data_IF_093973739008
#
_entry.id   IF_093973739008
#
_cell.length_a   1.000
_cell.length_b   1.000
_cell.length_c   1.000
_cell.angle_alpha   90.00
_cell.angle_beta   90.00
_cell.angle_gamma   90.00
#
_symmetry.space_group_name_H-M   'P 1'
#
loop_
_entity.id
_entity.type
_entity.pdbx_description
1 polymer ?
#
# COMPACT_ATOMS: atom_id res chain seq x y z
N UNK A 1 21.34 22.02 -34.04
CA UNK A 1 22.01 21.42 -32.71
C UNK A 1 20.90 20.10 -32.28
N UNK A 2 21.59 18.95 -32.14
CA UNK A 2 20.36 18.16 -31.86
C UNK A 2 20.38 18.14 -30.42
N UNK A 3 18.94 18.01 -30.03
CA UNK A 3 18.68 18.13 -28.54
C UNK A 3 18.75 16.74 -27.96
N UNK A 4 20.22 16.44 -27.25
CA UNK A 4 20.81 15.53 -26.82
C UNK A 4 19.68 14.87 -25.51
N UNK A 5 18.71 14.96 -25.87
CA UNK A 5 17.73 13.68 -24.94
C UNK A 5 18.07 12.30 -24.98
N UNK A 6 18.58 12.25 -23.80
CA UNK A 6 19.22 10.19 -23.59
C UNK A 6 17.52 10.06 -23.70
N UNK A 7 17.67 8.99 -24.77
CA UNK A 7 16.28 8.20 -24.79
C UNK A 7 16.56 7.07 -23.39
N UNK A 8 15.32 6.86 -22.38
CA UNK A 8 15.11 6.01 -21.37
C UNK A 8 15.17 4.90 -21.95
N UNK A 9 16.17 4.14 -21.03
CA UNK A 9 16.13 2.74 -21.30
C UNK A 9 14.76 1.83 -19.93
N UNK A 10 14.52 1.28 -20.76
CA UNK A 10 13.28 0.62 -19.24
C UNK A 10 13.80 -0.68 -19.69
N UNK A 11 13.86 -1.61 -18.26
CA UNK A 11 13.97 -2.86 -18.28
C UNK A 11 12.76 -3.17 -17.32
N UNK A 12 11.81 -4.26 -18.48
CA UNK A 12 10.51 -4.81 -18.01
C UNK A 12 11.14 -6.59 -17.22
N UNK A 13 10.94 -6.43 -15.62
CA UNK A 13 11.43 -7.71 -14.78
C UNK A 13 10.17 -8.63 -15.37
N UNK A 14 10.05 -9.61 -15.75
CA UNK A 14 9.44 -10.60 -16.05
C UNK A 14 9.85 -12.15 -16.52
N UNK A 15 9.23 -13.38 -16.06
CA UNK A 15 9.93 -14.59 -16.33
C UNK A 15 9.36 -14.99 -18.26
N UNK A 16 8.18 -14.01 -18.22
CA UNK A 16 7.41 -14.27 -19.24
C UNK A 16 7.36 -13.27 -20.61
N UNK A 17 8.13 -13.38 -21.66
CA UNK A 17 8.24 -12.43 -22.62
C UNK A 17 7.39 -12.20 -23.62
N UNK A 18 6.87 -13.47 -23.13
CA UNK A 18 5.38 -14.14 -24.34
C UNK A 18 4.26 -13.48 -23.51
N UNK A 19 3.88 -13.29 -22.34
CA UNK A 19 2.70 -13.10 -21.57
C UNK A 19 2.13 -11.66 -22.09
N UNK A 20 1.34 -11.64 -22.17
CA UNK A 20 0.33 -10.67 -22.63
C UNK A 20 0.45 -9.12 -22.04
N UNK A 21 1.02 -8.57 -21.01
CA UNK A 21 0.69 -7.61 -20.31
C UNK A 21 2.44 -7.22 -20.66
N UNK A 22 3.07 -8.47 -20.43
CA UNK A 22 4.54 -8.13 -21.10
C UNK A 22 5.16 -7.68 -22.38
N UNK A 23 4.16 -8.46 -23.52
CA UNK A 23 4.37 -7.79 -24.44
C UNK A 23 3.45 -6.57 -24.90
N UNK A 24 2.40 -6.14 -24.40
CA UNK A 24 2.06 -5.11 -24.46
C UNK A 24 3.05 -3.54 -24.21
N UNK A 25 3.54 -3.78 -22.92
CA UNK A 25 4.04 -3.09 -22.61
C UNK A 25 5.59 -2.95 -23.81
N UNK A 26 6.69 -3.78 -23.80
CA UNK A 26 7.38 -3.47 -24.80
C UNK A 26 6.94 -3.05 -25.99
N UNK A 27 5.86 -3.30 -26.70
CA UNK A 27 5.24 -2.52 -27.65
C UNK A 27 4.76 -1.41 -27.59
N UNK A 28 4.04 -0.61 -26.76
CA UNK A 28 3.94 0.43 -26.02
C UNK A 28 4.96 1.31 -25.67
N UNK A 29 6.37 0.60 -25.30
CA UNK A 29 7.63 1.62 -24.79
C UNK A 29 8.26 1.77 -26.48
N UNK A 30 7.86 0.92 -27.41
CA UNK A 30 8.91 1.06 -28.69
C UNK A 30 7.93 2.09 -29.40
N UNK A 31 7.06 1.75 -29.83
CA UNK A 31 6.55 3.03 -29.94
C UNK A 31 6.24 4.64 -29.82
N UNK A 32 6.90 4.19 -28.49
CA UNK A 32 7.64 6.06 -27.93
C UNK A 32 9.21 6.15 -27.85
N UNK A 33 9.70 5.59 -28.61
CA UNK A 33 10.89 5.40 -29.52
C UNK A 33 11.86 5.14 -27.96
N UNK A 34 10.97 4.29 -26.91
CA UNK A 34 12.04 3.62 -25.64
C UNK A 34 13.05 2.51 -26.04
N UNK A 35 14.42 2.74 -25.58
CA UNK A 35 15.28 1.36 -25.70
C UNK A 35 14.64 0.13 -24.27
N UNK A 36 13.78 -0.77 -25.05
CA UNK A 36 13.39 -1.60 -23.82
C UNK A 36 14.07 -3.20 -23.93
N UNK A 37 13.96 -3.57 -22.82
CA UNK A 37 14.66 -5.11 -22.70
C UNK A 37 13.27 -5.54 -21.45
N UNK A 38 13.21 -6.66 -21.58
CA UNK A 38 12.30 -7.75 -20.51
C UNK A 38 13.82 -8.67 -20.19
N UNK A 39 13.81 -8.85 -18.21
CA UNK A 39 15.11 -9.45 -17.93
C UNK A 39 14.12 -10.59 -16.71
N UNK A 40 14.71 -11.49 -17.03
CA UNK A 40 14.12 -12.50 -15.76
C UNK A 40 14.91 -12.40 -14.48
N UNK A 41 13.50 -12.10 -13.56
CA UNK A 41 14.81 -11.76 -12.20
C UNK A 41 15.33 -12.95 -11.83
N UNK A 42 15.33 -13.75 -12.02
CA UNK A 42 15.59 -15.27 -11.71
C UNK A 42 17.20 -15.34 -12.58
N UNK A 43 17.38 -14.47 -12.83
CA UNK A 43 18.90 -14.28 -13.47
C UNK A 43 19.88 -13.22 -13.53
N UNK A 44 19.21 -12.62 -12.23
CA UNK A 44 19.81 -11.60 -11.39
C UNK A 44 21.10 -12.57 -10.86
N UNK A 45 22.84 -11.52 -10.58
CA UNK A 45 23.71 -11.59 -9.55
C UNK A 45 24.00 -10.38 -8.94
N UNK A 46 23.51 -10.39 -7.84
CA UNK A 46 23.85 -8.81 -6.85
C UNK A 46 25.04 -9.18 -6.16
N UNK A 47 25.65 -8.10 -6.32
CA UNK A 47 27.31 -8.11 -5.34
C UNK A 47 26.80 -7.15 -4.38
N UNK A 48 27.30 -7.18 -3.12
CA UNK A 48 27.20 -6.26 -1.76
C UNK A 48 28.69 -6.27 -1.35
N UNK A 49 29.44 -5.14 -1.36
CA UNK A 49 30.19 -4.92 -0.27
C UNK A 49 30.43 -3.66 0.24
N UNK A 50 31.00 -3.07 1.15
CA UNK A 50 31.34 -1.18 1.54
C UNK A 50 31.69 -0.40 0.90
N UNK A 51 30.97 0.15 0.42
CA UNK A 51 30.79 1.47 -0.29
C UNK A 51 30.54 0.97 -1.86
N UNK A 52 30.23 -0.17 -2.17
CA UNK A 52 29.86 -0.66 -3.72
C UNK A 52 28.99 -1.82 -3.62
N UNK A 53 27.79 -1.92 -4.42
CA UNK A 53 26.67 -2.34 -4.73
C UNK A 53 26.80 -2.74 -6.50
N UNK A 54 26.58 -4.06 -6.80
CA UNK A 54 26.35 -4.13 -8.57
C UNK A 54 25.48 -5.40 -8.67
N UNK A 55 25.17 -4.77 -9.54
CA UNK A 55 24.07 -6.40 -10.26
C UNK A 55 23.98 -6.09 -11.82
N UNK A 56 24.44 -7.91 -12.00
CA UNK A 56 24.34 -8.34 -13.04
C UNK A 56 23.49 -8.94 -13.93
N UNK A 57 23.16 -9.10 -14.94
CA UNK A 57 22.07 -9.58 -15.37
C UNK A 57 22.60 -10.68 -16.43
N UNK A 58 22.36 -11.98 -16.20
CA UNK A 58 23.38 -12.83 -17.36
C UNK A 58 25.08 -13.02 -17.49
N UNK A 59 25.39 -12.04 -16.38
CA UNK A 59 27.11 -11.85 -16.81
C UNK A 59 27.16 -10.38 -17.13
N UNK A 60 26.26 -9.33 -18.03
CA UNK A 60 26.30 -8.18 -18.51
C UNK A 60 25.79 -7.08 -17.42
N UNK A 61 26.50 -6.27 -17.39
CA UNK A 61 25.73 -5.07 -16.02
C UNK A 61 24.74 -4.57 -16.64
N UNK A 62 23.46 -4.57 -15.53
CA UNK A 62 22.33 -3.37 -15.73
C UNK A 62 22.83 -1.89 -16.13
N UNK A 63 22.37 -1.63 -17.20
CA UNK A 63 22.40 -0.28 -17.82
C UNK A 63 20.73 0.12 -18.53
N UNK A 64 20.20 0.29 -17.32
CA UNK A 64 18.57 0.45 -17.40
C UNK A 64 18.39 1.43 -16.34
N UNK A 65 17.39 2.95 -17.13
CA UNK A 65 16.84 4.00 -16.08
C UNK A 65 15.81 3.52 -15.13
N UNK A 66 14.97 2.86 -15.75
CA UNK A 66 13.68 2.70 -15.17
C UNK A 66 13.47 1.51 -15.35
N UNK A 67 12.84 0.81 -14.37
CA UNK A 67 12.06 -0.62 -13.98
C UNK A 67 10.89 -0.70 -13.74
N UNK A 68 10.09 -1.32 -14.83
CA UNK A 68 8.82 -1.82 -14.50
C UNK A 68 8.77 -3.54 -14.03
N UNK A 69 8.06 -3.58 -12.63
CA UNK A 69 8.37 -4.75 -11.68
C UNK A 69 6.96 -5.65 -12.15
N UNK A 70 7.28 -6.67 -13.23
CA UNK A 70 6.09 -7.98 -13.33
C UNK A 70 6.33 -9.08 -12.99
N UNK A 71 6.61 -8.94 -11.54
CA UNK A 71 7.45 -9.77 -10.46
C UNK A 71 5.69 -11.33 -10.05
N UNK A 72 5.71 -12.10 -10.73
CA UNK A 72 4.78 -13.09 -10.07
C UNK A 72 4.73 -13.60 -9.03
N UNK A 73 3.88 -14.10 -8.52
CA UNK A 73 3.87 -14.59 -6.89
C UNK A 73 4.95 -15.67 -6.89
N UNK A 74 4.93 -16.54 -7.56
CA UNK A 74 5.74 -18.03 -7.16
C UNK A 74 7.42 -17.03 -7.19
N UNK A 75 7.69 -16.58 -7.34
CA UNK A 75 8.83 -15.54 -7.27
C UNK A 75 9.52 -14.03 -6.24
N UNK A 76 8.04 -13.95 -5.78
CA UNK A 76 7.88 -12.73 -4.77
C UNK A 76 9.34 -12.35 -3.91
N UNK A 77 9.46 -13.43 -3.32
CA UNK A 77 10.96 -13.15 -2.29
C UNK A 77 12.31 -12.52 -3.38
N UNK A 78 12.48 -13.52 -4.23
CA UNK A 78 13.78 -13.25 -5.14
C UNK A 78 13.79 -11.83 -5.87
N UNK A 79 12.30 -11.86 -6.77
CA UNK A 79 12.21 -10.77 -7.36
C UNK A 79 12.12 -9.13 -6.56
N UNK A 80 11.37 -9.30 -5.57
CA UNK A 80 11.71 -8.20 -4.36
C UNK A 80 13.16 -7.72 -4.19
N UNK A 81 14.24 -8.69 -4.05
CA UNK A 81 15.38 -8.65 -3.37
C UNK A 81 16.44 -8.01 -4.47
N UNK A 82 15.72 -8.13 -5.74
CA UNK A 82 16.57 -7.77 -7.03
C UNK A 82 15.72 -6.38 -7.23
N UNK A 83 14.58 -5.69 -7.22
CA UNK A 83 14.15 -4.57 -7.07
C UNK A 83 15.15 -3.38 -5.99
N UNK A 84 14.37 -4.29 -4.46
CA UNK A 84 15.44 -3.65 -3.38
C UNK A 84 17.04 -3.22 -4.14
N UNK A 85 17.46 -4.17 -4.42
CA UNK A 85 18.74 -3.99 -4.78
C UNK A 85 19.15 -2.30 -6.13
N UNK A 86 17.67 -2.84 -7.37
CA UNK A 86 17.99 -1.75 -8.08
C UNK A 86 17.30 -0.31 -7.07
N UNK A 87 16.61 -0.28 -6.10
CA UNK A 87 16.44 1.09 -5.39
C UNK A 87 17.82 1.41 -4.61
N UNK A 88 18.45 0.50 -4.12
CA UNK A 88 19.86 1.23 -3.85
C UNK A 88 21.00 1.24 -4.56
N UNK A 89 20.64 1.40 -6.11
CA UNK A 89 21.34 1.68 -7.27
C UNK A 89 20.51 2.92 -7.52
N UNK A 90 19.57 3.93 -6.91
CA UNK A 90 18.82 4.95 -7.38
C UNK A 90 18.04 4.50 -8.79
N UNK A 91 17.85 3.40 -9.33
CA UNK A 91 17.30 3.05 -10.72
C UNK A 91 15.50 3.19 -9.94
N UNK A 92 15.34 4.11 -11.15
CA UNK A 92 13.68 4.60 -10.86
C UNK A 92 12.31 3.11 -10.89
N UNK A 93 11.44 3.05 -10.11
CA UNK A 93 11.17 1.79 -10.42
C UNK A 93 9.30 1.92 -10.52
N UNK A 94 7.94 1.44 -10.90
CA UNK A 94 7.19 1.80 -11.32
C UNK A 94 6.37 1.89 -10.26
N UNK A 95 6.87 0.66 -9.38
CA UNK A 95 6.28 -0.02 -8.08
C UNK A 95 7.31 -0.11 -6.96
N UNK A 96 7.51 0.06 -6.13
CA UNK A 96 8.35 0.00 -4.67
C UNK A 96 8.55 -1.50 -4.58
N UNK A 97 9.10 -2.01 -3.59
CA UNK A 97 10.04 -3.62 -3.83
C UNK A 97 9.02 -3.45 -2.40
N UNK A 98 8.33 -2.62 -1.35
CA UNK A 98 7.88 -2.41 -0.37
C UNK A 98 6.48 -2.65 -0.57
N UNK A 99 6.26 -1.65 -0.94
CA UNK A 99 4.67 -1.55 -2.12
C UNK A 99 3.98 -2.72 -2.30
N UNK A 100 5.02 -3.62 -3.12
CA UNK A 100 4.92 -4.99 -3.80
C UNK A 100 4.95 -6.58 -2.30
N UNK A 101 5.18 -5.99 -1.31
CA UNK A 101 5.69 -7.12 -0.48
C UNK A 101 4.04 -6.90 0.94
N UNK A 102 3.96 -5.49 0.55
CA UNK A 102 2.63 -4.91 1.51
C UNK A 102 1.46 -5.31 0.80
N UNK A 103 1.35 -5.47 -0.64
CA UNK A 103 0.02 -5.88 -1.35
C UNK A 103 0.30 -7.08 -1.09
N UNK A 104 0.99 -8.10 -0.91
CA UNK A 104 0.86 -9.34 -1.12
C UNK A 104 0.27 -10.20 -0.23
N UNK A 105 1.20 -9.63 0.81
CA UNK A 105 0.22 -9.83 2.55
C UNK A 105 -0.89 -9.48 2.61
N UNK A 106 -1.95 -10.33 2.69
CA UNK A 106 -3.30 -10.37 2.73
C UNK A 106 -3.69 -9.48 4.03
N UNK A 107 -3.08 -9.82 5.33
CA UNK A 107 -3.19 -9.76 6.35
C UNK A 107 -2.72 -8.00 6.73
N UNK A 108 -1.24 -7.72 6.75
CA UNK A 108 -0.71 -6.40 6.29
C UNK A 108 -1.45 -5.41 5.51
N UNK A 109 -1.70 -5.86 4.52
CA UNK A 109 -2.61 -5.18 3.03
C UNK A 109 -3.82 -4.45 3.82
N UNK A 110 -4.88 -5.69 4.72
CA UNK A 110 -5.83 -5.25 5.35
C UNK A 110 -5.69 -3.98 6.50
N UNK A 111 -4.22 -4.22 7.66
CA UNK A 111 -3.81 -3.40 8.32
C UNK A 111 -3.70 -2.21 7.74
N UNK A 112 -2.84 -1.97 6.78
CA UNK A 112 -2.71 -0.61 6.00
C UNK A 112 -3.87 0.29 5.83
N UNK A 113 -4.62 -0.45 5.35
CA UNK A 113 -5.68 -0.37 4.69
C UNK A 113 -6.66 0.52 5.63
N UNK A 114 -6.91 -0.44 6.61
CA UNK A 114 -7.94 -0.31 7.56
C UNK A 114 -7.23 0.99 8.30
N UNK A 115 -6.45 1.31 8.97
CA UNK A 115 -5.51 2.25 9.88
C UNK A 115 -5.46 3.49 9.00
N UNK A 116 -5.22 3.73 7.18
CA UNK A 116 -6.08 4.74 6.90
C UNK A 116 -7.62 4.89 6.54
N UNK A 117 -8.34 4.33 7.28
CA UNK A 117 -9.57 4.70 6.88
C UNK A 117 -10.37 4.24 5.74
N UNK A 118 -9.84 3.53 4.88
CA UNK A 118 -10.38 2.43 3.80
C UNK A 118 -11.31 1.76 3.35
N UNK A 119 -12.12 1.48 3.34
CA UNK A 119 -13.08 0.61 3.81
C UNK A 119 -12.52 -0.80 3.14
N UNK A 120 -12.68 -1.67 3.55
CA UNK A 120 -12.61 -3.18 3.38
C UNK A 120 -13.70 -3.90 4.25
N UNK A 121 -13.84 -5.04 3.89
CA UNK A 121 -14.77 -6.03 4.52
C UNK A 121 -14.29 -6.39 5.71
N UNK A 122 -15.00 -6.42 6.98
CA UNK A 122 -14.39 -6.82 7.89
C UNK A 122 -13.65 -8.38 8.02
N UNK A 123 -12.34 -8.07 8.82
CA UNK A 123 -11.15 -9.31 9.04
C UNK A 123 -10.80 -9.78 9.95
N UNK A 124 -10.86 -10.84 10.22
CA UNK A 124 -10.38 -11.49 11.49
C UNK A 124 -9.16 -12.32 11.13
N UNK A 125 -8.16 -11.97 11.64
CA UNK A 125 -7.29 -13.37 11.92
C UNK A 125 -6.61 -14.34 12.69
N UNK A 126 -7.43 -15.79 12.21
CA UNK A 126 -7.02 -16.62 13.43
C UNK A 126 -6.09 -17.92 13.27
N UNK A 127 -5.08 -17.71 14.25
CA UNK A 127 -4.16 -18.58 14.49
C UNK A 127 -4.44 -19.83 15.82
N UNK A 128 -5.27 -19.57 16.81
CA UNK A 128 -5.90 -20.33 17.97
C UNK A 128 -7.15 -20.87 17.73
N UNK A 129 -7.64 -22.18 17.34
CA UNK A 129 -8.92 -23.05 17.75
C UNK A 129 -9.68 -21.91 18.61
N UNK A 130 -9.94 -21.82 19.86
CA UNK A 130 -10.75 -20.88 20.88
C UNK A 130 -10.76 -19.51 19.78
N UNK A 131 -10.55 -18.99 18.94
CA UNK A 131 -10.55 -17.42 18.67
C UNK A 131 -11.98 -17.80 17.66
N UNK A 132 -12.35 -18.81 16.80
CA UNK A 132 -12.92 -19.19 15.81
C UNK A 132 -14.40 -18.38 15.66
N UNK A 133 -14.83 -18.70 16.90
CA UNK A 133 -16.31 -17.98 17.06
C UNK A 133 -16.59 -16.37 17.26
N UNK A 134 -15.23 -15.95 18.04
CA UNK A 134 -15.08 -14.82 18.15
C UNK A 134 -14.94 -14.05 16.79
N UNK A 135 -13.89 -14.74 16.08
CA UNK A 135 -13.81 -14.15 14.84
C UNK A 135 -14.88 -13.85 13.86
N UNK A 136 -16.00 -15.21 14.04
CA UNK A 136 -17.06 -14.68 13.16
C UNK A 136 -18.05 -13.87 13.41
N UNK A 137 -17.92 -13.83 15.05
CA UNK A 137 -18.98 -12.71 15.48
C UNK A 137 -18.24 -11.09 15.13
N UNK A 138 -16.99 -10.93 15.27
CA UNK A 138 -16.66 -9.53 14.76
C UNK A 138 -16.04 -9.12 13.33
N UNK A 139 -16.80 -10.67 12.77
CA UNK A 139 -16.76 -10.02 11.76
C UNK A 139 -18.39 -10.23 10.81
N UNK A 140 -18.87 -10.38 11.55
CA UNK A 140 -20.75 -9.84 11.44
C UNK A 140 -21.22 -11.09 11.29
N UNK A 141 -20.58 -12.35 11.43
CA UNK A 141 -21.81 -13.66 11.54
C UNK A 141 -21.22 -14.73 10.48
N UNK A 142 -22.23 -15.44 10.10
CA UNK A 142 -21.80 -16.21 8.99
C UNK A 142 -23.97 -16.02 7.80
N UNK A 143 -23.45 -15.83 6.75
CA UNK A 143 -22.27 -16.25 5.84
C UNK A 143 -20.45 -15.85 5.87
N UNK A 144 -19.56 -16.26 6.29
CA UNK A 144 -18.71 -15.76 6.38
C UNK A 144 -17.30 -16.58 4.98
N UNK A 145 -16.17 -15.75 4.54
CA UNK A 145 -15.19 -16.34 3.98
C UNK A 145 -13.61 -16.32 4.56
N UNK A 146 -13.48 -18.25 4.71
CA UNK A 146 -12.29 -18.10 5.03
C UNK A 146 -10.99 -18.49 3.95
N UNK A 147 -10.22 -17.39 4.22
CA UNK A 147 -9.15 -17.40 3.12
C UNK A 147 -7.77 -17.74 4.30
N UNK A 148 -6.70 -18.63 3.00
CA UNK A 148 -5.85 -19.03 3.46
C UNK A 148 -4.83 -17.93 3.59
N UNK A 149 -3.49 -17.59 4.16
CA UNK A 149 -3.07 -15.98 4.59
C UNK A 149 -2.16 -15.90 3.02
N UNK A 150 -1.55 -17.06 2.24
CA UNK A 150 -0.68 -17.34 1.20
C UNK A 150 -1.27 -18.00 0.60
N UNK A 151 -1.41 -17.93 -1.36
CA UNK A 151 -2.81 -18.63 -2.26
C UNK A 151 -2.74 -17.20 -3.07
N UNK A 152 -3.17 -17.80 -4.52
CA UNK A 152 -2.87 -16.53 -5.25
C UNK A 152 -4.29 -17.33 -6.27
N UNK A 153 -5.27 -16.38 -7.09
CA UNK A 153 -6.02 -17.04 -8.50
C UNK A 153 -7.47 -17.50 -7.31
N UNK A 154 -7.73 -17.25 -5.99
CA UNK A 154 -8.79 -17.57 -5.56
C UNK A 154 -8.45 -19.17 -5.06
N UNK A 155 -7.54 -19.58 -4.83
CA UNK A 155 -7.14 -20.68 -4.32
C UNK A 155 -7.14 -20.59 -3.18
N UNK A 156 -7.48 -21.69 -2.02
CA UNK A 156 -7.99 -21.35 -0.67
C UNK A 156 -8.97 -20.13 -0.12
N UNK A 157 -9.49 -19.82 -0.83
CA UNK A 157 -10.97 -19.15 -0.42
C UNK A 157 -12.18 -20.03 -0.77
N UNK A 158 -12.43 -19.96 0.72
CA UNK A 158 -14.23 -20.52 0.89
C UNK A 158 -15.30 -19.79 1.43
N UNK A 159 -16.53 -19.96 1.17
CA UNK A 159 -17.58 -19.28 1.43
C UNK A 159 -18.16 -20.38 2.76
N UNK A 160 -18.34 -20.16 4.05
CA UNK A 160 -19.13 -21.46 4.91
C UNK A 160 -20.24 -20.49 5.28
N UNK A 161 -20.98 -21.08 5.59
CA UNK A 161 -22.54 -21.05 6.07
C UNK A 161 -22.46 -21.68 7.56
N UNK A 162 -22.40 -22.05 8.00
CA UNK A 162 -22.33 -23.06 9.30
C UNK A 162 -20.90 -22.50 10.18
N UNK A 163 -21.37 -22.72 11.84
CA UNK A 163 -20.14 -22.60 12.41
C UNK A 163 -19.32 -23.94 12.34
N UNK A 164 -19.97 -25.05 11.98
CA UNK A 164 -19.43 -26.28 12.34
C UNK A 164 -18.51 -26.39 10.81
N UNK A 165 -19.09 -26.24 9.63
CA UNK A 165 -18.42 -26.18 8.69
C UNK A 165 -16.91 -25.56 8.70
N UNK A 166 -16.93 -24.71 9.18
CA UNK A 166 -16.18 -23.15 9.62
C UNK A 166 -14.85 -23.77 10.39
N UNK A 167 -15.38 -24.19 11.32
CA UNK A 167 -14.64 -25.13 12.72
C UNK A 167 -13.84 -26.40 11.81
N UNK A 168 -14.46 -27.06 10.91
CA UNK A 168 -13.96 -27.93 10.79
C UNK A 168 -12.47 -27.83 9.23
N UNK A 169 -12.72 -26.59 8.79
CA UNK A 169 -11.96 -26.09 7.69
C UNK A 169 -10.98 -25.29 8.29
N UNK A 170 -11.32 -24.55 9.24
CA UNK A 170 -10.38 -23.85 10.13
C UNK A 170 -9.18 -24.50 11.05
N UNK A 171 -9.98 -25.36 11.35
CA UNK A 171 -8.71 -26.53 11.88
C UNK A 171 -8.03 -27.25 11.18
N UNK A 172 -8.51 -27.98 9.68
CA UNK A 172 -7.98 -28.31 9.48
C UNK A 172 -6.44 -27.88 8.73
N UNK A 173 -6.67 -26.49 8.23
CA UNK A 173 -6.12 -25.52 7.94
C UNK A 173 -4.99 -25.04 8.58
N UNK A 174 -5.19 -24.80 10.30
CA UNK A 174 -4.10 -24.47 11.23
C UNK A 174 -3.41 -25.61 11.50
N UNK A 175 -4.01 -27.07 11.40
CA UNK A 175 -3.25 -28.49 11.39
C UNK A 175 -1.73 -28.23 10.34
N UNK A 176 -2.16 -28.00 9.48
CA UNK A 176 -1.20 -27.72 8.52
C UNK A 176 -0.37 -26.25 8.97
N UNK A 177 -0.15 -25.79 10.07
CA UNK A 177 0.71 -24.64 10.20
C UNK A 177 0.33 -23.32 9.56
N UNK A 178 -0.82 -23.36 8.94
CA UNK A 178 -1.23 -21.80 8.42
C UNK A 178 -1.76 -21.70 8.51
N UNK A 179 -2.08 -20.03 8.83
CA UNK A 179 -2.87 -19.31 9.57
C UNK A 179 -4.12 -18.45 8.97
N UNK A 180 -5.22 -18.67 9.22
CA UNK A 180 -6.06 -18.24 8.00
C UNK A 180 -6.69 -16.58 8.90
N UNK A 181 -7.39 -16.03 7.70
CA UNK A 181 -8.54 -14.92 7.61
C UNK A 181 -9.71 -15.42 7.56
N UNK A 182 -10.78 -15.18 8.54
CA UNK A 182 -12.54 -14.90 8.34
C UNK A 182 -12.72 -13.83 8.08
N UNK A 183 -13.41 -13.58 7.00
CA UNK A 183 -13.80 -12.15 6.73
C UNK A 183 -15.21 -12.06 6.49
N UNK A 184 -15.57 -11.26 5.99
CA UNK A 184 -17.26 -11.24 6.14
C UNK A 184 -17.52 -10.92 4.23
N UNK A 185 -18.56 -11.60 4.57
CA UNK A 185 -19.10 -12.04 3.28
C UNK A 185 -20.47 -10.87 2.42
N UNK A 186 -19.72 -10.17 1.85
CA UNK A 186 -20.26 -9.20 1.19
C UNK A 186 -21.56 -9.66 0.46
N UNK A 187 -22.59 -9.57 0.36
CA UNK A 187 -24.26 -10.47 -0.45
C UNK A 187 -24.57 -9.93 -1.45
N UNK A 188 -23.94 -8.55 -1.79
CA UNK A 188 -24.49 -7.72 -2.50
C UNK A 188 -23.17 -7.97 -3.96
N UNK A 189 -22.39 -8.28 -3.42
CA UNK A 189 -21.21 -8.85 -4.40
C UNK A 189 -21.01 -9.98 -4.99
N UNK A 190 -22.00 -11.35 -4.26
CA UNK A 190 -22.00 -12.35 -4.66
C UNK A 190 -21.52 -12.67 -6.39
N UNK A 191 -20.28 -13.25 -6.67
CA UNK A 191 -20.07 -14.06 -7.87
C UNK A 191 -19.35 -12.90 -9.08
N UNK A 192 -19.64 -11.49 -8.41
CA UNK A 192 -18.99 -10.36 -8.73
C UNK A 192 -17.76 -9.29 -8.38
N UNK A 193 -17.34 -8.83 -9.05
CA UNK A 193 -15.99 -7.49 -8.35
C UNK A 193 -16.29 -6.67 -9.23
N UNK A 194 -15.45 -5.57 -8.93
CA UNK A 194 -14.94 -4.42 -9.94
C UNK A 194 -13.41 -4.08 -9.95
N UNK A 195 -12.85 -4.70 -10.92
CA UNK A 195 -11.24 -3.99 -10.98
C UNK A 195 -10.96 -2.39 -11.68
N UNK A 196 -11.13 -1.73 -10.58
CA UNK A 196 -9.83 -0.25 -11.24
C UNK A 196 -8.52 -0.64 -11.28
N UNK A 197 -7.79 -0.45 -12.41
CA UNK A 197 -6.81 0.02 -12.65
C UNK A 197 -6.37 1.62 -12.77
N UNK A 198 -5.25 1.27 -11.53
CA UNK A 198 -4.68 2.81 -10.97
C UNK A 198 -3.23 2.89 -11.68
N UNK A 199 -2.93 4.11 -12.44
CA UNK A 199 -1.52 3.98 -12.68
C UNK A 199 -1.04 5.94 -12.39
N UNK A 200 -0.21 6.40 -11.72
CA UNK A 200 0.09 7.41 -11.63
C UNK A 200 -0.87 8.03 -10.23
N UNK A 201 -1.20 7.39 -9.52
CA UNK A 201 -2.88 7.94 -8.53
C UNK A 201 -4.10 8.28 -9.31
N UNK A 202 -4.05 7.93 -10.70
CA UNK A 202 -5.56 8.05 -11.37
C UNK A 202 -6.23 7.00 -11.96
N UNK A 203 -7.44 6.46 -11.65
CA UNK A 203 -8.07 5.12 -12.37
C UNK A 203 -7.87 5.36 -13.59
N UNK A 204 -7.20 4.75 -14.71
CA UNK A 204 -7.27 4.68 -15.95
C UNK A 204 -8.23 3.93 -17.20
N UNK A 205 -8.73 2.77 -16.42
CA UNK A 205 -9.43 1.81 -16.71
C UNK A 205 -10.20 0.98 -15.83
N UNK A 206 -11.61 0.38 -15.82
CA UNK A 206 -12.34 -0.09 -14.98
C UNK A 206 -13.10 -1.23 -15.50
N UNK A 207 -13.28 -2.35 -15.28
CA UNK A 207 -14.14 -3.79 -15.59
C UNK A 207 -14.68 -4.22 -14.32
N UNK A 208 -15.69 -4.90 -14.76
CA UNK A 208 -16.42 -5.85 -13.63
C UNK A 208 -16.36 -7.12 -14.36
N UNK A 209 -15.55 -7.81 -13.21
CA UNK A 209 -15.94 -9.56 -13.77
C UNK A 209 -16.93 -10.08 -13.26
N UNK A 210 -17.37 -11.22 -14.05
CA UNK A 210 -18.03 -11.99 -13.37
C UNK A 210 -18.11 -13.68 -13.45
N UNK A 211 -18.21 -14.06 -12.34
CA UNK A 211 -18.93 -15.84 -11.97
C UNK A 211 -19.48 -16.33 -12.65
N UNK A 212 -19.25 -17.57 -13.20
CA UNK A 212 -20.33 -18.63 -13.85
C UNK A 212 -20.93 -19.44 -12.85
N UNK A 213 -22.38 -19.20 -13.10
CA UNK A 213 -22.66 -20.08 -12.51
C UNK A 213 -23.26 -19.76 -10.63
N UNK A 214 -22.79 -20.83 -9.57
CA UNK A 214 -23.15 -20.56 -8.35
C UNK A 214 -21.89 -20.08 -7.82
N UNK A 215 -20.83 -19.81 -8.67
CA UNK A 215 -19.62 -19.81 -7.97
C UNK A 215 -19.22 -18.23 -7.70
N UNK A 216 -19.21 -18.31 -6.10
CA UNK A 216 -18.99 -16.68 -5.66
C UNK A 216 -17.84 -15.71 -5.61
N UNK A 217 -16.63 -16.58 -6.31
CA UNK A 217 -15.54 -16.18 -6.56
C UNK A 217 -15.46 -15.36 -8.11
N UNK A 218 -15.34 -14.01 -8.23
CA UNK A 218 -15.20 -13.70 -9.50
C UNK A 218 -13.81 -13.74 -10.30
N UNK A 219 -13.28 -14.60 -9.78
CA UNK A 219 -11.95 -14.12 -10.59
C UNK A 219 -12.08 -14.69 -12.45
N UNK A 220 -11.18 -14.07 -13.58
CA UNK A 220 -11.82 -14.23 -14.66
C UNK A 220 -10.64 -15.47 -14.99
N UNK A 221 -9.44 -16.07 -14.23
CA UNK A 221 -9.41 -17.45 -14.28
C UNK A 221 -10.05 -18.54 -14.36
N UNK A 222 -11.29 -18.69 -13.69
CA UNK A 222 -12.22 -19.71 -13.08
C UNK A 222 -13.33 -19.62 -14.17
N UNK A 223 -13.20 -19.11 -15.77
CA UNK A 223 -13.71 -19.09 -16.71
C UNK A 223 -14.76 -17.71 -16.34
N UNK A 224 -14.57 -16.89 -15.50
CA UNK A 224 -15.56 -16.00 -15.17
C UNK A 224 -15.67 -14.86 -16.72
N UNK A 225 -16.78 -14.02 -16.57
CA UNK A 225 -16.91 -13.01 -17.80
C UNK A 225 -16.17 -11.94 -17.60
N UNK A 226 -15.50 -11.13 -18.40
CA UNK A 226 -15.27 -9.24 -17.90
C UNK A 226 -16.70 -8.69 -19.07
N UNK A 227 -16.90 -7.42 -18.07
CA UNK A 227 -17.74 -5.96 -18.79
C UNK A 227 -17.23 -4.88 -18.37
N UNK A 228 -17.14 -4.24 -19.80
CA UNK A 228 -16.92 -2.37 -19.51
C UNK A 228 -17.29 -2.20 -17.93
N UNK A 229 -17.30 -1.34 -17.17
CA UNK A 229 -18.05 -1.02 -16.34
C UNK A 229 -17.74 0.80 -15.89
N UNK A 230 -18.51 1.64 -15.99
CA UNK A 230 -17.83 3.16 -15.33
C UNK A 230 -18.11 3.32 -13.68
N UNK A 231 -16.92 3.40 -13.68
CA UNK A 231 -17.24 3.68 -11.69
C UNK A 231 -17.29 5.18 -11.50
N UNK A 232 -18.23 5.34 -10.05
CA UNK A 232 -18.32 6.68 -9.78
C UNK A 232 -17.04 7.26 -9.10
N UNK A 233 -17.04 8.47 -9.32
CA UNK A 233 -15.51 9.39 -8.25
C UNK A 233 -15.40 8.69 -7.21
N UNK A 234 -16.33 8.24 -6.07
CA UNK A 234 -15.91 7.67 -4.92
C UNK A 234 -15.32 6.00 -5.39
N UNK A 235 -15.92 5.22 -5.43
CA UNK A 235 -14.94 4.22 -6.07
C UNK A 235 -13.38 4.93 -6.79
N UNK A 236 -13.19 5.95 -7.70
CA UNK A 236 -11.95 6.30 -8.00
C UNK A 236 -10.89 6.80 -7.09
N UNK A 237 -11.41 6.98 -6.53
CA UNK A 237 -11.13 8.37 -5.13
C UNK A 237 -9.93 6.76 -4.33
N UNK A 238 -11.27 6.16 -3.59
CA UNK A 238 -11.23 4.41 -2.66
C UNK A 238 -10.22 3.71 -3.77
N UNK A 239 -10.52 3.43 -4.90
CA UNK A 239 -9.21 2.66 -5.09
C UNK A 239 -7.61 3.38 -5.35
N UNK A 240 -7.79 4.93 -5.82
CA UNK A 240 -6.46 5.96 -5.57
C UNK A 240 -5.84 5.56 -4.48
N UNK A 241 -6.61 5.94 -3.36
CA UNK A 241 -5.99 5.91 -2.02
C UNK A 241 -5.38 4.77 -1.49
N UNK A 242 -6.44 3.19 -1.76
CA UNK A 242 -5.68 2.23 -1.81
C UNK A 242 -4.51 1.80 -2.18
N UNK A 243 -4.24 1.81 -3.44
CA UNK A 243 -3.09 2.27 -4.31
C UNK A 243 -1.97 2.43 -3.23
N UNK A 244 -2.11 3.87 -3.53
CA UNK A 244 -1.03 5.08 -2.65
C UNK A 244 -0.69 4.86 -1.23
N UNK A 245 -1.58 4.60 -0.18
CA UNK A 245 -1.13 3.65 0.94
C UNK A 245 -0.54 2.25 0.81
N UNK A 246 -0.77 1.74 0.27
CA UNK A 246 0.14 0.53 0.08
C UNK A 246 1.54 0.78 -0.55
N UNK A 247 2.15 2.08 -1.51
CA UNK A 247 3.26 2.67 -2.17
C UNK A 247 3.44 1.65 -3.30
N UNK A 248 2.02 1.77 -4.08
CA UNK A 248 1.68 1.17 -5.61
C UNK A 248 1.70 2.62 -6.17
N UNK A 249 2.28 2.50 -7.47
CA UNK A 249 1.57 4.02 -8.69
C UNK A 249 1.12 3.01 -9.58
N UNK A 250 1.23 1.53 -10.17
CA UNK A 250 0.95 0.60 -10.96
C UNK A 250 0.26 -0.44 -10.15
N UNK A 251 -1.50 -0.20 -10.24
CA UNK A 251 -2.10 -1.16 -9.26
C UNK A 251 -3.54 -1.72 -9.81
N UNK A 252 -3.51 -3.24 -9.50
CA UNK A 252 -5.11 -3.56 -9.75
C UNK A 252 -5.72 -3.58 -8.48
N UNK A 253 -6.69 -2.92 -8.57
CA UNK A 253 -7.72 -2.73 -7.32
C UNK A 253 -8.81 -3.31 -7.12
N UNK A 254 -8.91 -4.36 -6.81
CA UNK A 254 -10.26 -5.07 -6.62
C UNK A 254 -11.55 -5.03 -5.93
N UNK A 255 -12.28 -4.10 -6.19
CA UNK A 255 -13.56 -3.73 -5.16
C UNK A 255 -14.85 -4.75 -5.31
N UNK A 256 -15.33 -5.10 -4.02
CA UNK A 256 -16.83 -5.25 -4.01
C UNK A 256 -17.85 -4.13 -3.50
N UNK A 257 -19.02 -4.02 -4.16
CA UNK A 257 -20.39 -3.34 -4.30
C UNK A 257 -20.89 -3.82 -2.61
N UNK A 258 -20.59 -2.96 -1.63
CA UNK A 258 -21.47 -3.60 -0.57
C UNK A 258 -22.60 -2.12 -0.38
N UNK A 259 -23.08 -2.54 0.52
CA UNK A 259 -24.60 -1.62 0.87
C UNK A 259 -24.53 -0.22 0.87
N UNK A 260 -23.34 0.54 1.96
CA UNK A 260 -23.15 1.53 2.25
C UNK A 260 -21.81 2.17 1.07
N UNK A 261 -21.51 1.58 -0.03
CA UNK A 261 -20.47 1.94 -0.83
C UNK A 261 -19.43 0.96 -1.02
N UNK A 262 -18.30 1.51 -1.83
CA UNK A 262 -17.10 0.33 -2.40
C UNK A 262 -16.38 0.08 -1.31
N UNK A 263 -15.65 -1.93 -1.54
CA UNK A 263 -15.27 -2.19 -0.30
C UNK A 263 -14.26 -2.22 -0.58
N UNK A 264 -12.58 -2.15 -0.73
CA UNK A 264 -11.55 -3.01 -1.32
C UNK A 264 -11.53 -4.28 -1.17
N UNK A 265 -11.22 -4.82 -1.72
CA UNK A 265 -11.23 -6.86 -0.92
C UNK A 265 -9.60 -6.57 -1.78
N UNK A 266 -8.37 -6.41 -2.75
CA UNK A 266 -7.43 -6.66 -2.45
C UNK A 266 -6.88 -5.41 -3.46
N UNK A 267 -5.41 -5.42 -3.40
CA UNK A 267 -4.82 -4.70 -4.53
C UNK A 267 -3.19 -5.76 -4.85
N UNK A 268 -3.69 -5.32 -6.37
CA UNK A 268 -2.54 -6.14 -7.15
C UNK A 268 -1.50 -5.32 -7.71
N UNK A 269 -0.11 -5.96 -7.21
CA UNK A 269 0.82 -4.66 -7.92
C UNK A 269 1.70 -5.29 -8.79
N UNK A 270 1.12 -6.60 -9.32
CA UNK A 270 1.44 -6.56 -10.98
C UNK A 270 -0.17 -7.29 -12.00
N UNK A 271 -1.13 -6.35 -11.91
CA UNK A 271 -2.51 -6.58 -12.68
C UNK A 271 -1.67 -7.59 -14.04
N UNK A 272 -2.73 -7.93 -14.51
CA UNK A 272 -3.18 -8.47 -15.48
C UNK A 272 -3.42 -7.58 -16.64
N UNK A 273 -3.29 -7.39 -18.07
CA UNK A 273 -4.00 -6.17 -18.55
C UNK A 273 -4.87 -6.68 -19.69
N UNK A 274 -5.15 -8.08 -19.92
CA UNK A 274 -5.57 -8.51 -20.90
C UNK A 274 -7.05 -8.45 -20.74
N UNK A 275 -7.53 -8.70 -19.46
CA UNK A 275 -8.88 -8.40 -19.61
C UNK A 275 -9.56 -7.16 -19.63
N UNK A 276 -8.80 -6.35 -18.55
CA UNK A 276 -9.23 -4.92 -18.94
C UNK A 276 -8.94 -3.97 -19.65
N UNK A 277 -7.75 -4.28 -20.67
CA UNK A 277 -7.90 -3.86 -22.48
C UNK A 277 -8.69 -4.35 -23.20
N UNK A 278 -9.35 -5.15 -23.09
CA UNK A 278 -10.19 -6.01 -23.75
C UNK A 278 -11.49 -5.64 -23.25
N UNK A 279 -11.74 -5.24 -22.23
CA UNK A 279 -13.22 -4.87 -21.63
C UNK A 279 -13.56 -3.38 -21.51
N UNK A 280 -12.65 -2.42 -21.68
CA UNK A 280 -12.93 -1.13 -21.42
C UNK A 280 -12.52 -0.92 -22.88
N UNK A 281 -11.65 -0.84 -23.77
CA UNK A 281 -11.18 -0.81 -24.69
C UNK A 281 -9.73 0.43 -24.67
N UNK A 282 -9.30 0.41 -23.54
CA UNK A 282 -8.26 1.38 -22.97
C UNK A 282 -6.81 1.33 -23.09
N UNK A 283 -6.31 1.37 -23.82
CA UNK A 283 -4.93 1.26 -23.82
C UNK A 283 -3.71 1.53 -22.40
N UNK A 284 -4.42 0.41 -21.79
CA UNK A 284 -3.70 0.36 -20.29
C UNK A 284 -2.07 0.48 -20.47
N UNK A 285 -1.21 -0.24 -21.29
CA UNK A 285 -0.55 -0.62 -21.66
C UNK A 285 0.34 0.44 -21.50
N UNK A 286 -0.26 1.15 -22.73
CA UNK A 286 -0.12 2.98 -23.10
C UNK A 286 0.55 3.87 -22.20
N UNK A 287 -0.64 3.66 -21.04
CA UNK A 287 -1.12 5.05 -20.33
C UNK A 287 0.44 4.38 -18.94
N UNK A 288 0.68 3.06 -18.90
CA UNK A 288 1.26 3.32 -17.80
C UNK A 288 3.53 3.61 -18.64
N UNK A 289 3.60 3.23 -19.86
CA UNK A 289 4.73 3.95 -20.15
C UNK A 289 4.90 5.34 -19.89
N UNK A 290 3.52 6.13 -20.42
CA UNK A 290 3.44 7.30 -20.25
C UNK A 290 3.92 8.08 -18.81
N UNK A 291 3.28 7.43 -17.89
CA UNK A 291 3.65 7.66 -16.40
C UNK A 291 4.80 7.04 -16.30
N UNK A 292 5.54 6.02 -16.95
CA UNK A 292 7.32 6.03 -16.80
C UNK A 292 7.81 7.37 -17.16
N UNK A 293 7.51 7.73 -18.05
CA UNK A 293 8.28 8.32 -19.27
C UNK A 293 8.41 9.89 -18.26
N UNK A 294 7.17 10.38 -17.82
CA UNK A 294 6.92 11.26 -16.80
C UNK A 294 7.82 11.67 -15.41
N UNK A 295 7.81 10.60 -14.91
CA UNK A 295 8.26 9.95 -13.78
C UNK A 295 9.63 9.85 -13.20
N UNK A 296 9.66 9.00 -14.71
CA UNK A 296 11.66 8.50 -14.40
C UNK A 296 13.28 9.41 -14.28
N UNK A 297 12.33 10.35 -14.58
CA UNK A 297 13.61 11.40 -14.35
C UNK A 297 13.48 12.32 -13.23
N UNK A 298 12.48 11.64 -12.47
CA UNK A 298 12.14 12.44 -11.01
C UNK A 298 12.19 11.28 -10.00
N UNK A 299 12.86 10.64 -9.49
CA UNK A 299 12.86 9.38 -8.63
C UNK A 299 12.70 10.08 -7.49
N UNK A 300 11.66 9.08 -6.39
CA UNK A 300 11.32 9.17 -5.43
C UNK A 300 12.11 9.29 -4.42
N UNK A 301 12.43 9.79 -3.51
CA UNK A 301 13.50 9.93 -2.33
C UNK A 301 12.75 9.26 -0.98
N UNK A 302 13.51 8.45 -0.81
CA UNK A 302 13.44 7.35 0.22
C UNK A 302 13.81 8.22 1.67
N UNK A 303 13.15 9.42 2.10
CA UNK A 303 13.17 10.14 2.93
C UNK A 303 13.62 9.64 4.36
N UNK A 304 12.62 8.57 4.74
CA UNK A 304 12.85 7.52 5.96
C UNK A 304 14.63 7.27 6.51
N UNK A 305 14.88 6.69 4.72
CA UNK A 305 16.33 5.94 4.35
C UNK A 305 17.50 7.31 4.59
N UNK A 306 16.87 8.19 4.28
CA UNK A 306 18.02 9.38 3.99
C UNK A 306 18.29 9.65 5.08
N UNK A 307 17.17 10.17 6.27
CA UNK A 307 17.48 10.01 7.45
C UNK A 307 18.08 9.64 8.52
N UNK A 308 18.21 8.42 8.37
CA UNK A 308 19.10 7.41 9.03
C UNK A 308 20.56 7.31 8.91
N UNK A 309 20.75 8.14 7.84
CA UNK A 309 22.61 8.11 7.54
C UNK A 309 22.85 9.60 8.39
N UNK A 310 21.83 10.23 8.52
CA UNK A 310 21.94 11.26 9.73
C UNK A 310 22.09 11.06 11.29
N UNK A 311 22.89 11.22 12.29
CA UNK A 311 22.59 10.86 13.25
C UNK A 311 21.97 11.67 14.04
N UNK A 312 21.06 11.16 14.97
CA UNK A 312 20.04 11.88 15.52
C UNK A 312 19.47 12.83 14.75
N UNK A 313 19.04 12.75 13.79
CA UNK A 313 17.99 13.55 13.09
C UNK A 313 16.74 12.59 13.06
N UNK A 314 15.99 13.02 12.65
CA UNK A 314 14.43 12.04 12.39
C UNK A 314 13.11 12.77 12.29
N UNK A 315 12.23 12.28 11.90
CA UNK A 315 10.89 12.63 12.33
C UNK A 315 10.15 12.45 13.06
N UNK A 316 9.76 13.39 13.89
CA UNK A 316 8.76 12.70 15.39
C UNK A 316 7.42 13.05 15.36
N UNK A 317 6.61 12.13 15.88
CA UNK A 317 4.98 12.44 15.35
C UNK A 317 4.70 12.91 17.37
N UNK A 318 3.87 13.72 17.11
CA UNK A 318 3.93 14.11 19.02
C UNK A 318 2.42 14.15 19.08
N UNK A 319 1.78 13.32 19.84
CA UNK A 319 0.37 13.05 20.10
C UNK A 319 -0.37 14.49 20.84
N UNK A 320 -1.02 15.49 21.24
CA UNK A 320 -1.03 16.84 22.14
C UNK A 320 -2.20 16.32 23.09
N UNK A 321 -2.68 15.06 23.29
CA UNK A 321 -3.11 14.97 24.20
C UNK A 321 -2.47 14.22 25.59
N UNK A 322 -0.72 13.58 25.19
CA UNK A 322 0.09 13.60 26.20
C UNK A 322 0.87 14.83 26.43
N UNK A 323 0.42 15.84 25.73
CA UNK A 323 1.03 17.40 26.16
C UNK A 323 0.15 18.64 25.88
N UNK A 324 -1.12 18.52 27.08
CA UNK A 324 -1.89 19.25 27.48
C UNK A 324 -1.59 21.12 27.92
N UNK A 325 -0.49 21.01 28.11
CA UNK A 325 -0.13 22.66 27.82
C UNK A 325 0.95 23.05 26.72
N UNK A 326 0.13 22.32 25.57
CA UNK A 326 0.56 22.98 24.16
C UNK A 326 -0.95 23.16 23.59
N UNK A 327 -1.69 22.94 24.13
CA UNK A 327 -3.56 23.03 23.89
C UNK A 327 -3.74 24.37 23.64
N UNK A 328 -4.59 25.04 22.83
CA UNK A 328 -5.16 26.22 22.76
C UNK A 328 -4.24 26.90 22.44
N UNK A 329 -2.76 26.92 21.98
CA UNK A 329 -1.38 27.58 21.71
C UNK A 329 -1.35 27.74 20.06
N UNK A 330 -0.71 28.67 18.79
CA UNK A 330 -0.69 28.55 17.91
C UNK A 330 0.79 27.49 17.81
N UNK A 331 0.62 27.13 16.44
CA UNK A 331 1.65 26.23 16.11
C UNK A 331 3.62 27.01 16.18
N UNK A 332 3.26 28.53 15.98
CA UNK A 332 4.33 29.53 16.13
C UNK A 332 5.10 29.78 17.28
N UNK A 333 4.66 28.97 18.26
CA UNK A 333 4.88 28.97 19.75
C UNK A 333 5.92 27.75 19.62
N UNK A 334 5.52 27.12 18.90
CA UNK A 334 6.80 25.83 18.60
C UNK A 334 8.40 26.20 17.70
N UNK A 335 7.49 26.99 16.85
CA UNK A 335 8.52 27.32 15.74
C UNK A 335 9.84 28.42 16.72
N UNK A 336 9.28 29.21 17.36
CA UNK A 336 10.16 30.03 18.21
C UNK A 336 10.77 29.23 19.15
N UNK A 337 11.20 27.97 19.12
CA UNK A 337 11.61 26.96 19.84
C UNK A 337 12.63 26.25 19.12
N UNK A 338 12.94 26.24 17.74
CA UNK A 338 13.26 25.67 16.69
C UNK A 338 13.10 24.51 16.19
N UNK A 339 11.31 24.12 16.58
CA UNK A 339 10.85 22.96 16.20
C UNK A 339 10.16 23.11 14.67
N UNK A 340 10.41 22.51 13.89
CA UNK A 340 9.98 22.59 12.42
C UNK A 340 8.29 21.38 12.41
N UNK A 341 7.58 22.48 12.30
CA UNK A 341 6.29 21.55 12.05
C UNK A 341 6.21 21.30 10.51
N UNK A 342 6.22 20.08 10.28
CA UNK A 342 5.81 20.16 8.61
C UNK A 342 4.52 19.60 8.36
N UNK A 343 3.33 18.99 9.47
CA UNK A 343 2.09 18.46 9.08
C UNK A 343 1.72 18.92 10.44
N UNK A 344 0.10 18.49 10.28
CA UNK A 344 -0.69 18.28 11.51
C UNK A 344 -1.68 17.46 11.07
N UNK A 345 -1.79 16.60 12.10
CA UNK A 345 -3.34 15.85 11.75
C UNK A 345 -4.06 16.25 12.61
N UNK A 346 -5.20 16.05 11.93
CA UNK A 346 -6.10 16.95 12.90
C UNK A 346 -7.60 15.87 12.21
N UNK A 347 -8.29 15.33 13.22
CA UNK A 347 -9.40 14.24 12.69
C UNK A 347 -9.59 13.52 11.73
N UNK A 348 -8.07 13.09 11.33
CA UNK A 348 -7.66 11.92 10.24
C UNK A 348 -7.39 12.85 9.04
N UNK A 349 -7.58 14.16 8.80
CA UNK A 349 -6.72 15.24 7.94
C UNK A 349 -6.16 15.53 8.35
N UNK A 350 -4.86 15.94 7.26
CA UNK A 350 -3.64 15.82 7.21
C UNK A 350 -3.38 17.20 6.65
N UNK A 351 -2.68 18.08 7.57
CA UNK A 351 -2.70 19.68 6.92
C UNK A 351 -1.58 19.72 6.97
N UNK A 352 -0.77 19.71 5.89
CA UNK A 352 1.09 20.12 5.51
C UNK A 352 0.92 21.79 5.62
N UNK A 353 2.16 21.75 5.74
CA UNK A 353 3.07 23.33 6.07
C UNK A 353 1.45 24.05 6.72
N UNK A 354 0.72 23.86 8.07
CA UNK A 354 -0.16 24.69 8.78
C UNK A 354 0.73 25.71 8.87
N UNK A 355 -0.22 27.08 9.23
CA UNK A 355 -0.25 27.91 9.28
C UNK A 355 0.60 28.30 10.43
N UNK A 356 0.95 29.43 10.71
CA UNK A 356 1.78 29.29 12.13
C UNK A 356 1.32 29.96 12.92
N UNK A 357 -0.17 30.74 12.90
CA UNK A 357 -1.05 30.94 14.32
C UNK A 357 -2.15 30.03 13.79
N UNK A 358 -1.82 28.66 13.35
CA UNK A 358 -3.13 27.59 14.05
C UNK A 358 -2.99 26.99 15.10
N UNK A 359 -4.29 27.07 15.83
CA UNK A 359 -3.79 26.83 16.87
C UNK A 359 -4.21 25.15 17.35
N UNK A 360 -3.93 24.83 18.47
CA UNK A 360 -3.44 23.25 18.29
C UNK A 360 -4.19 22.92 19.54
N UNK A 361 -5.36 21.70 18.83
CA UNK A 361 -6.48 20.85 19.80
C UNK A 361 -5.66 19.38 20.43
N UNK A 362 -6.65 18.92 21.30
CA UNK A 362 -6.82 18.07 22.21
C UNK A 362 -6.15 16.66 22.00
N UNK A 363 -7.17 16.41 20.56
CA UNK A 363 -6.81 15.25 19.47
C UNK A 363 -6.11 15.57 18.53
N UNK A 364 -4.89 16.75 18.12
CA UNK A 364 -4.15 16.82 17.26
C UNK A 364 -2.93 15.82 17.18
N UNK A 365 -2.24 15.62 16.28
CA UNK A 365 -0.75 15.44 15.92
C UNK A 365 -0.07 15.57 15.12
N UNK A 366 1.11 16.68 15.66
CA UNK A 366 2.45 17.29 15.09
C UNK A 366 2.77 15.99 14.46
N UNK A 367 3.70 16.80 13.51
CA UNK A 367 4.77 15.55 12.57
C UNK A 367 5.88 16.68 12.64
N UNK A 368 7.06 16.66 13.07
CA UNK A 368 7.92 17.13 13.73
C UNK A 368 9.42 16.81 12.97
N UNK A 369 10.36 17.25 11.91
CA UNK A 369 11.46 16.76 11.84
C UNK A 369 12.70 17.98 12.87
N UNK A 370 13.82 17.15 12.93
CA UNK A 370 14.96 18.04 13.55
C UNK A 370 15.84 16.90 14.18
N UNK A 371 16.98 17.16 14.69
CA UNK A 371 17.53 16.55 15.82
C UNK A 371 16.59 15.94 16.87
N UNK A 372 16.41 14.61 16.89
CA UNK A 372 15.13 14.17 17.58
C UNK A 372 15.47 13.96 19.32
N UNK A 373 16.84 14.68 19.78
CA UNK A 373 16.87 14.19 21.14
C UNK A 373 16.48 16.39 21.37
N UNK A 374 16.81 17.44 20.72
CA UNK A 374 16.26 18.52 20.69
C UNK A 374 14.88 18.55 20.90
N UNK A 375 14.42 17.87 19.44
CA UNK A 375 12.67 17.88 19.58
C UNK A 375 12.12 17.44 20.79
N UNK A 376 12.95 16.08 21.62
CA UNK A 376 12.20 15.69 22.79
C UNK A 376 12.20 16.48 24.00
N UNK A 377 13.41 17.57 24.18
CA UNK A 377 13.54 18.39 25.35
C UNK A 377 12.87 19.14 25.02
N UNK A 378 13.08 19.39 23.47
CA UNK A 378 11.61 20.69 23.65
C UNK A 378 10.59 20.73 23.98
N UNK A 379 9.54 19.83 23.71
CA UNK A 379 8.38 19.23 23.50
C UNK A 379 8.15 18.90 25.34
N UNK A 380 9.19 18.56 25.92
CA UNK A 380 9.08 17.89 27.51
C UNK A 380 9.30 19.19 28.54
N UNK A 381 10.22 19.70 28.40
CA UNK A 381 10.80 21.67 29.21
C UNK A 381 9.65 22.37 29.97
N UNK A 382 8.47 22.28 28.97
CA UNK A 382 7.37 22.92 30.44
C UNK A 382 6.79 21.72 31.32
N UNK A 383 7.08 20.45 31.74
CA UNK A 383 6.70 20.25 32.63
C UNK A 383 7.86 20.12 34.01
N UNK A 384 8.92 21.03 33.67
CA UNK A 384 9.72 20.93 34.88
C UNK A 384 9.52 22.71 34.93
N UNK A 385 8.82 23.63 34.18
CA UNK A 385 8.40 25.16 34.58
C UNK A 385 6.95 24.93 35.39
N UNK A 386 6.27 24.32 35.55
CA UNK A 386 4.91 24.10 36.89
C UNK A 386 5.93 24.44 38.08
N UNK A 387 5.49 25.52 38.55
CA UNK A 387 5.96 26.42 40.35
C UNK A 387 5.54 24.95 41.15
N UNK A 388 6.26 24.37 41.64
CA UNK A 388 5.84 23.40 42.61
C UNK A 388 4.46 23.64 43.02
N UNK A 389 3.94 22.46 43.15
CA UNK A 389 2.04 22.74 43.78
C UNK A 389 2.09 23.12 45.15
N UNK A 390 2.30 24.39 45.43
CA UNK A 390 1.93 24.89 46.97
C UNK A 390 0.66 23.93 47.50
N UNK A 391 1.57 23.51 48.37
CA UNK A 391 0.56 22.69 49.65
C UNK A 391 -0.70 23.58 49.80
N UNK A 392 -2.16 23.34 49.04
CA UNK A 392 -3.08 23.70 49.60
C UNK A 392 -3.06 22.59 51.18
N UNK A 393 -2.70 23.80 51.81
CA UNK A 393 -3.06 23.68 53.20
C UNK A 393 -3.65 24.60 53.65
N UNK A 394 -5.33 24.23 54.02
CA UNK A 394 -6.67 24.62 54.28
C UNK A 394 -7.87 23.96 53.49
N UNK A 395 -8.29 22.86 54.32
CA UNK A 395 -9.42 22.65 54.79
C UNK A 395 -9.65 22.29 55.98
N UNK A 396 -10.39 23.35 56.46
CA UNK A 396 -10.59 23.77 57.66
C UNK A 396 -11.69 22.42 58.15
N UNK A 397 -11.29 21.64 58.86
CA UNK A 397 -12.80 20.70 59.14
C UNK A 397 -13.34 21.51 60.59
N UNK A 398 -14.26 21.98 60.14
CA UNK A 398 -15.87 22.02 60.87
C UNK A 398 -16.99 22.26 60.41
N UNK A 399 -18.06 21.56 60.84
CA UNK A 399 -19.64 21.28 60.91
C UNK A 399 -19.75 20.17 59.94
#
# INVERSE_FOLDING_TARGET
MADGSMTTRLAVLSRGPRLYSTRRLVEEAKLRDLEVAVLDPMKFSLFVAEQNIGILHQGREFDYDAVIPRIGHSITRHGVSVLRHLEQLEVWTANSSQGILQSRDKLHSSQILARNRIPTPRTSYVRDMKDIERAIEAVGGLPAVVKVTQGTQGQGVFLRHTLHETRNLVQGLLMTGKAVLIQEYIAESHGKDIRALVVGGKVVASMRRKARGREFRSNFHLNGTVEKVEITDEYAEIACRAARVLGLNVAGVDLLEGHEGPLVLEVNSSPGLEGIEKASGVNVAGAIIDYVIAESDFPDVNVDQLLRTIPGQGVLSVHLRNHPHLIGKPISELFKREIPVFALSRAGALIWNPEPELQLRFHDTIICYGDLDQLRTSIKRKLLDLPPVSSISGIDADV
#
